data_IF_144802615575
#
_entry.id   IF_144802615575
#
_cell.length_a   1.000
_cell.length_b   1.000
_cell.length_c   1.000
_cell.angle_alpha   90.00
_cell.angle_beta   90.00
_cell.angle_gamma   90.00
#
_symmetry.space_group_name_H-M   'P 1'
#
loop_
_entity.id
_entity.type
_entity.pdbx_description
1 polymer ?
#
# COMPACT_ATOMS: atom_id res chain seq x y z
N UNK A 1 62.42 32.54 41.72
CA UNK A 1 61.91 32.55 40.04
C UNK A 1 61.17 31.12 39.86
N UNK A 2 60.33 30.29 40.63
CA UNK A 2 60.06 29.19 40.82
C UNK A 2 58.16 29.77 40.85
N UNK A 3 57.81 30.75 41.66
CA UNK A 3 56.69 30.18 41.84
C UNK A 3 55.17 31.57 40.29
N UNK A 4 55.90 32.04 39.45
CA UNK A 4 55.23 32.32 38.38
C UNK A 4 54.91 31.46 37.30
N UNK A 5 55.52 30.44 37.28
CA UNK A 5 55.74 29.34 36.03
C UNK A 5 54.09 28.29 36.58
N UNK A 6 54.15 28.09 37.87
CA UNK A 6 52.75 27.25 38.15
C UNK A 6 51.46 27.86 37.93
N UNK A 7 51.48 29.65 37.99
CA UNK A 7 50.04 30.28 38.06
C UNK A 7 49.65 30.14 36.62
N UNK A 8 50.92 30.33 35.72
CA UNK A 8 50.47 30.30 34.25
C UNK A 8 50.04 29.04 33.48
N UNK A 9 50.58 28.13 34.14
CA UNK A 9 50.25 26.76 33.48
C UNK A 9 48.23 26.56 34.28
N UNK A 10 48.17 27.17 35.27
CA UNK A 10 46.79 26.74 35.40
C UNK A 10 45.81 27.26 35.18
N UNK A 11 46.46 28.96 34.94
CA UNK A 11 45.03 29.67 34.06
C UNK A 11 44.99 29.30 32.43
N UNK A 12 46.03 28.41 31.77
CA UNK A 12 45.92 27.78 30.64
C UNK A 12 45.24 26.80 30.88
N UNK A 13 45.12 25.72 31.63
CA UNK A 13 44.04 24.95 31.95
C UNK A 13 42.77 25.19 32.08
N UNK A 14 42.73 26.46 32.73
CA UNK A 14 41.11 27.13 33.31
C UNK A 14 40.69 27.65 32.02
N UNK A 15 41.70 28.30 30.81
CA UNK A 15 40.95 28.87 29.76
C UNK A 15 40.65 27.48 28.50
N UNK A 16 41.03 26.14 28.36
CA UNK A 16 41.49 25.38 27.58
C UNK A 16 39.55 24.41 28.12
N UNK A 17 39.68 24.60 29.58
CA UNK A 17 38.68 23.88 30.37
C UNK A 17 36.93 24.46 29.86
N UNK A 18 37.38 25.86 29.76
CA UNK A 18 36.20 27.08 29.06
C UNK A 18 35.55 27.00 27.87
N UNK A 19 36.44 26.78 26.90
CA UNK A 19 36.16 26.39 25.56
C UNK A 19 35.56 24.89 25.21
N UNK A 20 35.91 23.89 25.65
CA UNK A 20 35.47 22.55 25.48
C UNK A 20 33.74 22.35 25.67
N UNK A 21 33.81 23.26 26.67
CA UNK A 21 31.81 23.35 27.33
C UNK A 21 30.93 24.02 26.23
N UNK A 22 31.88 24.80 25.33
CA UNK A 22 30.81 25.67 24.22
C UNK A 22 30.41 24.43 23.34
N UNK A 23 30.99 23.86 22.96
CA UNK A 23 30.78 23.16 21.72
C UNK A 23 29.94 21.80 21.53
N UNK A 24 29.63 21.18 23.11
CA UNK A 24 28.56 20.84 24.17
C UNK A 24 26.97 21.07 23.63
N UNK A 25 26.65 21.64 23.16
CA UNK A 25 25.46 22.52 23.35
C UNK A 25 25.23 22.63 21.72
N UNK A 26 25.65 22.95 20.91
CA UNK A 26 25.28 22.55 19.42
C UNK A 26 24.02 21.98 19.18
N UNK A 27 22.83 22.26 18.69
CA UNK A 27 22.02 21.17 18.97
C UNK A 27 22.00 20.34 17.78
N UNK A 28 22.78 19.16 17.78
CA UNK A 28 22.59 18.41 16.44
C UNK A 28 21.01 18.25 15.89
N UNK A 29 20.80 18.92 14.45
CA UNK A 29 20.06 18.61 13.71
C UNK A 29 18.72 17.83 13.40
N UNK A 30 18.19 16.91 14.35
CA UNK A 30 17.78 15.54 14.48
C UNK A 30 16.80 15.44 13.46
N UNK A 31 17.24 15.05 12.16
CA UNK A 31 16.71 14.83 10.77
C UNK A 31 15.64 13.78 11.47
N UNK A 32 14.78 14.35 11.45
CA UNK A 32 13.70 13.34 12.27
C UNK A 32 12.41 12.86 10.88
N UNK A 33 13.04 12.00 10.28
CA UNK A 33 12.60 11.44 8.99
C UNK A 33 11.47 10.29 9.81
N UNK A 34 10.20 10.78 8.85
CA UNK A 34 9.09 10.09 9.46
C UNK A 34 9.16 8.44 9.27
N UNK A 35 9.32 7.56 10.47
CA UNK A 35 9.92 6.06 9.63
C UNK A 35 9.13 5.50 9.14
N UNK A 36 9.64 4.64 8.44
CA UNK A 36 8.48 3.99 7.28
C UNK A 36 6.94 3.42 7.54
N UNK A 37 7.08 3.19 8.31
CA UNK A 37 4.78 2.84 8.83
C UNK A 37 4.29 4.00 9.19
N UNK A 38 4.80 5.83 9.20
CA UNK A 38 4.22 6.72 9.47
C UNK A 38 3.69 7.66 8.53
N UNK A 39 2.47 7.69 8.44
CA UNK A 39 2.14 8.45 7.17
C UNK A 39 2.94 9.79 6.97
N UNK A 40 3.80 9.64 5.68
CA UNK A 40 4.49 11.03 5.45
C UNK A 40 3.95 12.31 4.63
N UNK A 41 2.51 12.86 4.75
CA UNK A 41 1.81 13.35 3.82
C UNK A 41 2.72 14.68 3.38
N UNK A 42 3.19 14.26 1.73
CA UNK A 42 3.82 15.48 0.96
C UNK A 42 5.60 15.22 1.38
N UNK A 43 6.29 15.11 2.61
CA UNK A 43 7.56 14.66 2.43
C UNK A 43 8.44 13.97 2.03
N UNK A 44 7.83 12.71 1.28
CA UNK A 44 8.90 11.51 0.55
C UNK A 44 8.94 12.50 -0.89
N UNK A 45 7.49 12.84 -1.20
CA UNK A 45 7.18 13.67 -2.63
C UNK A 45 8.69 14.81 -2.68
N UNK A 46 9.18 15.04 -1.84
CA UNK A 46 10.20 16.06 -1.94
C UNK A 46 11.61 15.54 -1.88
N UNK A 47 11.68 14.25 -1.42
CA UNK A 47 13.39 13.93 -1.01
C UNK A 47 13.31 12.29 -1.08
N UNK A 48 12.91 11.64 -1.29
CA UNK A 48 12.93 10.63 -2.02
C UNK A 48 12.83 10.47 -3.65
N UNK A 49 13.76 9.91 -4.44
CA UNK A 49 13.62 9.85 -6.08
C UNK A 49 13.17 8.70 -6.30
N UNK A 50 12.27 8.37 -5.40
CA UNK A 50 11.22 7.07 -5.51
C UNK A 50 10.20 7.05 -4.96
N UNK A 51 9.93 6.02 -5.02
CA UNK A 51 8.55 5.43 -4.46
C UNK A 51 8.45 3.74 -3.81
N UNK A 52 8.68 3.57 -2.61
CA UNK A 52 9.05 2.06 -2.68
C UNK A 52 7.94 1.47 -2.04
N UNK A 53 7.35 0.98 -2.90
CA UNK A 53 5.99 -0.05 -2.74
C UNK A 53 6.24 -1.50 -1.89
N UNK A 54 5.06 -2.19 -1.14
CA UNK A 54 4.76 -3.06 -0.09
C UNK A 54 6.09 -4.07 -1.15
N UNK A 55 5.88 -4.56 -1.83
CA UNK A 55 6.81 -5.52 -2.80
C UNK A 55 8.28 -5.20 -2.50
N UNK A 56 8.65 -4.24 -2.16
CA UNK A 56 9.94 -3.82 -1.91
C UNK A 56 10.53 -3.01 -3.32
N UNK A 57 9.67 -3.02 -4.62
CA UNK A 57 9.86 -2.52 -5.52
C UNK A 57 10.06 -0.63 -5.81
N UNK A 58 10.85 0.15 -6.51
CA UNK A 58 11.17 1.08 -6.72
C UNK A 58 10.33 1.66 -7.73
N UNK A 59 9.20 2.94 -7.83
CA UNK A 59 8.35 3.30 -8.81
C UNK A 59 9.26 4.69 -8.84
N UNK A 60 8.81 5.60 -10.17
CA UNK A 60 9.26 6.89 -10.02
C UNK A 60 8.00 7.68 -10.22
N UNK A 61 6.90 7.03 -10.01
CA UNK A 61 5.45 7.89 -9.99
C UNK A 61 4.75 7.14 -8.79
N UNK A 62 4.37 7.75 -8.32
CA UNK A 62 2.73 6.85 -7.38
C UNK A 62 1.37 7.21 -7.78
N UNK A 63 1.34 7.86 -9.34
CA UNK A 63 -0.16 8.19 -9.57
C UNK A 63 -0.95 9.01 -8.53
N UNK A 64 -0.71 9.37 -7.13
CA UNK A 64 -1.80 10.22 -6.78
C UNK A 64 -1.79 8.86 -5.03
N UNK A 65 -1.13 7.87 -5.44
CA UNK A 65 -1.98 6.96 -4.55
C UNK A 65 -1.44 7.41 -2.68
N UNK A 66 -0.59 7.80 -2.50
CA UNK A 66 -0.12 8.06 -1.16
C UNK A 66 -0.59 9.43 -0.65
N UNK A 67 -1.60 10.05 -1.54
CA UNK A 67 -2.75 10.89 -1.05
C UNK A 67 -4.11 10.29 -1.49
N UNK A 68 -3.99 8.82 -1.41
CA UNK A 68 -5.61 8.30 -1.23
C UNK A 68 -5.78 8.57 -2.37
N UNK A 69 -5.35 8.74 -3.45
CA UNK A 69 -6.30 8.91 -5.02
C UNK A 69 -5.78 8.47 -6.12
N UNK A 70 -6.24 7.64 -7.18
CA UNK A 70 -5.65 7.38 -7.81
C UNK A 70 -6.07 8.15 -9.26
N UNK A 71 -4.55 8.38 -9.92
CA UNK A 71 -5.05 9.04 -11.24
C UNK A 71 -5.02 8.16 -12.22
N UNK A 72 -6.29 7.95 -12.68
CA UNK A 72 -6.82 7.08 -14.14
C UNK A 72 -6.20 7.22 -14.99
N UNK A 73 -5.88 8.66 -15.48
CA UNK A 73 -5.29 9.21 -16.95
C UNK A 73 -4.06 9.26 -16.79
N UNK A 74 -3.40 9.77 -15.86
CA UNK A 74 -1.90 9.82 -16.01
C UNK A 74 -1.35 7.65 -15.88
N UNK A 75 -2.22 7.01 -14.87
CA UNK A 75 -1.54 5.63 -15.02
C UNK A 75 -2.14 5.03 -16.35
N UNK A 76 -3.25 5.50 -17.11
CA UNK A 76 -3.77 4.80 -18.45
C UNK A 76 -3.00 5.28 -19.24
N UNK A 77 -2.49 6.32 -19.66
CA UNK A 77 -0.89 7.16 -20.78
C UNK A 77 -0.15 6.35 -20.49
N UNK A 78 0.57 6.13 -19.55
CA UNK A 78 1.71 5.34 -19.28
C UNK A 78 1.09 3.33 -19.56
N UNK A 79 0.27 2.80 -19.36
CA UNK A 79 -0.34 2.12 -20.14
C UNK A 79 -0.98 1.87 -22.09
N UNK A 80 -0.92 2.83 -22.11
CA UNK A 80 -1.32 3.39 -23.57
C UNK A 80 -0.09 3.69 -24.46
N UNK A 81 1.20 4.23 -23.62
CA UNK A 81 2.50 4.43 -24.00
C UNK A 81 3.18 3.72 -24.70
N UNK A 82 2.90 2.60 -23.65
CA UNK A 82 4.09 1.19 -23.16
C UNK A 82 3.67 0.12 -23.64
N UNK A 83 3.76 -0.62 -24.57
CA UNK A 83 3.81 -1.83 -25.35
C UNK A 83 4.50 -2.99 -23.93
N UNK A 84 5.39 -1.99 -23.07
CA UNK A 84 6.11 -3.18 -22.32
C UNK A 84 6.42 -2.41 -21.01
N UNK A 85 6.04 -1.72 -20.81
CA UNK A 85 5.98 -1.05 -18.70
C UNK A 85 5.53 -2.18 -17.84
N UNK A 86 5.88 -1.95 -16.42
CA UNK A 86 5.62 -2.58 -15.82
C UNK A 86 4.34 -2.84 -14.90
N UNK A 87 3.31 -1.22 -15.69
CA UNK A 87 1.98 -1.24 -14.77
C UNK A 87 1.54 -1.72 -16.38
N UNK A 88 1.82 -2.24 -17.39
CA UNK A 88 0.99 -2.53 -18.81
C UNK A 88 1.58 -4.03 -19.75
N UNK A 89 1.97 -4.53 -18.82
CA UNK A 89 2.85 -6.24 -18.69
C UNK A 89 1.39 -7.19 -18.85
N UNK A 90 0.53 -6.67 -17.50
CA UNK A 90 -0.29 -7.40 -17.18
C UNK A 90 -1.76 -6.91 -18.19
N UNK A 91 -1.94 -6.01 -18.88
CA UNK A 91 -2.86 -5.50 -19.21
C UNK A 91 -3.53 -5.64 -20.89
N UNK A 92 -2.29 -6.08 -21.68
CA UNK A 92 -2.05 -7.08 -23.05
C UNK A 92 -2.55 -8.49 -23.10
N UNK A 93 -1.43 -9.16 -22.28
CA UNK A 93 -1.20 -10.72 -22.86
C UNK A 93 -2.24 -11.41 -22.25
N UNK A 94 -3.79 -11.12 -22.22
CA UNK A 94 -4.92 -12.36 -22.03
C UNK A 94 -4.79 -12.46 -20.50
N UNK A 95 -4.22 -12.05 -19.42
CA UNK A 95 -4.55 -11.82 -18.04
C UNK A 95 -5.53 -11.31 -17.48
N UNK A 96 -6.09 -10.37 -18.37
CA UNK A 96 -6.85 -8.98 -18.27
C UNK A 96 -8.47 -9.87 -17.44
N UNK A 97 -8.75 -10.84 -18.88
CA UNK A 97 -9.83 -11.55 -18.71
C UNK A 97 -10.43 -12.12 -16.74
N UNK A 98 -9.26 -13.03 -16.83
CA UNK A 98 -8.60 -13.49 -15.52
C UNK A 98 -8.93 -11.99 -14.26
N UNK A 99 -9.07 -11.22 -14.41
CA UNK A 99 -8.46 -9.76 -13.19
C UNK A 99 -9.74 -9.79 -12.96
N UNK A 100 -10.92 -9.46 -14.48
CA UNK A 100 -11.85 -8.52 -14.05
C UNK A 100 -12.44 -9.75 -13.68
N UNK A 101 -12.88 -10.89 -13.71
CA UNK A 101 -13.69 -11.69 -13.26
C UNK A 101 -13.27 -12.19 -11.37
N UNK A 102 -12.50 -12.38 -11.47
CA UNK A 102 -11.74 -12.46 -10.33
C UNK A 102 -11.84 -11.46 -8.73
N UNK A 103 -11.76 -10.25 -9.32
CA UNK A 103 -12.35 -8.58 -8.82
C UNK A 103 -14.09 -8.72 -8.88
N UNK A 104 -14.71 -8.68 -9.47
CA UNK A 104 -16.19 -9.50 -9.73
C UNK A 104 -16.45 -10.25 -8.46
N UNK A 105 -16.05 -11.40 -8.31
CA UNK A 105 -16.09 -12.23 -7.24
C UNK A 105 -16.09 -11.49 -5.75
N UNK A 106 -14.72 -10.90 -6.10
CA UNK A 106 -14.61 -10.17 -4.50
C UNK A 106 -15.71 -9.37 -4.08
N UNK A 107 -16.41 -8.38 -4.62
CA UNK A 107 -17.73 -7.88 -4.66
C UNK A 107 -19.24 -9.00 -4.08
N UNK A 108 -18.82 -9.74 -4.96
CA UNK A 108 -20.14 -10.94 -5.19
C UNK A 108 -21.55 -10.34 -5.83
N UNK A 109 -22.06 -11.80 -5.80
CA UNK A 109 -23.88 -11.15 -6.17
C UNK A 109 -23.76 -10.50 -8.29
N UNK A 110 -24.84 -10.34 -8.32
CA UNK A 110 -25.08 -9.05 -9.43
C UNK A 110 -24.80 -8.14 -9.77
N UNK A 111 -24.14 -7.49 -8.49
CA UNK A 111 -23.50 -6.26 -8.52
C UNK A 111 -22.11 -6.45 -8.93
N UNK A 112 -21.27 -7.37 -8.83
CA UNK A 112 -20.32 -7.26 -9.29
C UNK A 112 -19.70 -8.03 -10.64
N UNK A 113 -20.41 -8.80 -10.97
CA UNK A 113 -20.60 -9.45 -12.33
C UNK A 113 -20.96 -8.07 -13.38
N UNK A 114 -21.71 -7.06 -13.20
CA UNK A 114 -22.37 -6.29 -13.86
C UNK A 114 -20.60 -5.66 -13.66
N UNK A 115 -20.73 -4.51 -12.98
CA UNK A 115 -19.76 -3.62 -12.51
C UNK A 115 -18.25 -4.24 -12.73
N UNK A 116 -18.32 -5.58 -12.77
CA UNK A 116 -16.93 -6.31 -12.64
C UNK A 116 -16.37 -6.55 -14.56
N UNK A 117 -17.44 -6.31 -15.28
CA UNK A 117 -17.25 -6.62 -16.83
C UNK A 117 -16.22 -5.30 -17.08
N UNK A 118 -16.77 -3.77 -16.93
CA UNK A 118 -16.61 -2.71 -17.59
C UNK A 118 -15.21 -2.20 -16.86
N UNK A 119 -14.44 -3.18 -16.18
CA UNK A 119 -13.25 -3.03 -15.54
C UNK A 119 -11.73 -2.68 -16.58
N UNK A 120 -11.71 -1.76 -16.76
CA UNK A 120 -10.25 -0.97 -18.03
C UNK A 120 -8.88 -1.49 -17.19
N UNK A 121 -8.26 -1.16 -18.30
CA UNK A 121 -6.66 -1.26 -17.89
C UNK A 121 -6.46 -0.06 -16.60
N UNK A 122 -6.87 0.95 -16.68
CA UNK A 122 -6.37 1.96 -15.71
C UNK A 122 -7.25 1.75 -14.05
N UNK A 123 -8.27 1.12 -14.07
CA UNK A 123 -8.72 0.40 -12.91
C UNK A 123 -8.05 -0.55 -12.40
N UNK A 124 -7.54 -1.81 -13.33
CA UNK A 124 -6.39 -2.59 -13.02
C UNK A 124 -5.29 -1.98 -12.50
N UNK A 125 -4.67 -0.51 -12.92
CA UNK A 125 -3.25 -0.36 -12.94
C UNK A 125 -3.79 0.66 -11.43
N UNK A 126 -4.43 1.16 -11.09
CA UNK A 126 -5.02 1.49 -9.65
C UNK A 126 -5.26 0.86 -8.45
N UNK A 127 -5.90 -0.95 -9.30
CA UNK A 127 -5.60 -1.21 -8.26
C UNK A 127 -4.41 -2.35 -7.75
N UNK A 128 -3.39 -2.23 -8.56
CA UNK A 128 -2.50 -3.12 -8.06
C UNK A 128 -1.41 -1.90 -7.63
N UNK A 129 -1.61 -0.63 -7.98
CA UNK A 129 -0.96 0.43 -7.75
C UNK A 129 -1.17 0.82 -6.15
N UNK A 130 -2.06 0.42 -5.72
CA UNK A 130 -2.94 0.62 -4.78
C UNK A 130 -2.04 -0.30 -3.51
N UNK A 131 -2.23 -1.50 -4.04
CA UNK A 131 -1.70 -2.46 -2.82
C UNK A 131 -0.21 -2.83 -2.86
N UNK A 132 0.41 -1.68 -4.02
CA UNK A 132 1.63 -1.42 -3.80
C UNK A 132 1.91 -0.33 -2.48
N UNK A 133 1.66 0.53 -2.75
CA UNK A 133 1.64 1.95 -2.52
C UNK A 133 1.20 2.21 -1.10
N UNK A 134 -0.38 1.67 -1.02
CA UNK A 134 -1.28 2.48 0.08
C UNK A 134 -0.84 1.30 1.71
N UNK A 135 -0.84 2.40 2.70
CA UNK A 135 -0.34 1.66 3.80
C UNK A 135 -1.64 0.88 4.43
N UNK A 136 -1.48 0.12 5.25
CA UNK A 136 -2.60 -0.61 5.22
C UNK A 136 -3.85 0.68 6.07
N UNK A 137 -4.92 0.18 5.90
CA UNK A 137 -6.02 0.88 6.07
C UNK A 137 -6.27 2.30 6.06
N UNK A 138 -5.39 2.66 5.01
CA UNK A 138 -5.42 3.65 4.17
C UNK A 138 -6.09 3.28 2.71
N UNK A 139 -7.56 4.72 2.60
CA UNK A 139 -8.47 4.49 1.45
C UNK A 139 -7.47 4.96 0.24
N UNK A 140 -7.55 4.14 -0.58
CA UNK A 140 -7.81 4.30 -1.94
C UNK A 140 -8.85 4.92 -3.36
N UNK A 141 -8.62 6.10 -3.76
CA UNK A 141 -10.45 6.11 -4.38
C UNK A 141 -10.09 6.59 -6.00
N UNK A 142 -10.65 6.02 -6.46
CA UNK A 142 -11.06 7.02 -8.21
C UNK A 142 -12.21 6.50 -8.99
N UNK A 143 -12.10 7.39 -9.58
CA UNK A 143 -14.01 7.43 -10.65
C UNK A 143 -13.44 6.94 -11.84
N UNK A 144 -13.95 5.82 -12.82
CA UNK A 144 -13.90 5.61 -13.93
C UNK A 144 -14.87 6.54 -14.37
N UNK A 145 -14.86 7.55 -15.10
CA UNK A 145 -15.53 8.41 -16.07
C UNK A 145 -16.28 7.83 -17.22
N UNK A 146 -15.64 6.82 -17.86
CA UNK A 146 -16.51 6.04 -19.16
C UNK A 146 -17.44 5.66 -18.30
N UNK A 147 -17.47 4.55 -17.67
CA UNK A 147 -18.48 3.66 -16.33
C UNK A 147 -19.67 4.21 -15.39
N UNK A 148 -19.08 5.73 -14.56
CA UNK A 148 -19.71 6.44 -13.56
C UNK A 148 -18.98 5.27 -12.49
N UNK A 149 -18.33 4.02 -12.29
CA UNK A 149 -18.30 3.80 -11.11
C UNK A 149 -16.50 4.27 -9.76
N UNK A 150 -17.60 4.61 -9.39
CA UNK A 150 -16.57 4.62 -8.25
C UNK A 150 -15.85 3.68 -7.37
N UNK A 151 -14.63 3.72 -7.04
CA UNK A 151 -13.90 2.60 -6.04
C UNK A 151 -13.40 2.86 -4.92
N UNK A 152 -13.34 2.54 -4.13
CA UNK A 152 -12.42 2.66 -2.80
C UNK A 152 -11.79 1.27 -2.36
N UNK A 153 -10.58 1.48 -2.64
CA UNK A 153 -9.35 0.31 -1.95
C UNK A 153 -9.08 0.44 -0.79
N UNK A 154 -9.04 -0.32 0.36
CA UNK A 154 -8.31 0.04 1.13
C UNK A 154 -7.01 -1.48 1.52
N UNK A 155 -6.04 -1.62 1.78
CA UNK A 155 -5.48 -2.68 2.60
C UNK A 155 -5.76 -2.89 3.74
N UNK A 156 -5.63 -4.09 4.32
CA UNK A 156 -5.97 -4.57 5.69
C UNK A 156 -4.55 -5.06 6.28
N UNK A 157 -4.07 -6.06 5.54
CA UNK A 157 -2.92 -5.92 6.19
C UNK A 157 -1.75 -6.86 5.09
N UNK A 158 -1.04 -6.95 5.00
CA UNK A 158 0.41 -8.23 4.49
C UNK A 158 1.03 -9.14 5.12
N UNK A 159 1.07 -9.85 4.26
CA UNK A 159 1.74 -11.43 5.17
C UNK A 159 2.74 -12.09 3.75
N UNK A 160 3.70 -13.02 3.76
CA UNK A 160 4.13 -13.87 2.96
C UNK A 160 3.28 -15.36 3.40
N UNK A 161 3.21 -15.61 2.38
CA UNK A 161 2.78 -17.25 1.49
C UNK A 161 3.68 -17.86 1.08
N UNK A 162 4.14 -19.06 1.24
CA UNK A 162 4.66 -19.24 -0.36
C UNK A 162 5.57 -19.28 -0.98
N UNK A 163 6.05 -18.28 -0.04
CA UNK A 163 7.18 -17.45 -0.68
C UNK A 163 6.74 -15.76 -1.34
N UNK A 164 5.01 -16.25 -1.64
CA UNK A 164 5.08 -14.33 -2.57
C UNK A 164 4.30 -13.81 -1.59
N UNK A 165 4.76 -12.35 -1.30
CA UNK A 165 4.37 -11.21 -0.56
C UNK A 165 2.65 -11.27 -0.70
N UNK A 166 1.38 -11.46 0.26
CA UNK A 166 -0.02 -11.38 -0.06
C UNK A 166 -0.69 -10.15 0.88
N UNK A 167 -1.76 -9.23 0.16
CA UNK A 167 -2.50 -8.49 0.97
C UNK A 167 -3.70 -9.10 1.12
N UNK A 168 -4.61 -8.69 2.48
CA UNK A 168 -5.75 -8.57 2.42
C UNK A 168 -6.50 -7.61 2.32
N UNK A 169 -7.17 -6.91 1.57
CA UNK A 169 -7.98 -5.61 1.13
C UNK A 169 -9.57 -6.03 1.10
N UNK A 170 -10.09 -4.53 1.58
CA UNK A 170 -11.74 -4.14 0.89
C UNK A 170 -11.49 -3.61 -0.17
N UNK A 171 -12.79 -3.69 -0.94
CA UNK A 171 -13.30 -3.14 -2.09
C UNK A 171 -14.31 -2.40 -2.48
N UNK A 172 -14.60 -1.05 -2.17
CA UNK A 172 -15.75 -0.98 -2.44
C UNK A 172 -16.08 -0.10 -3.65
N UNK A 173 -17.40 -0.78 -4.48
CA UNK A 173 -17.76 -0.26 -6.15
C UNK A 173 -19.03 0.85 -5.68
N UNK A 174 -19.33 1.36 -6.19
CA UNK A 174 -20.37 2.10 -6.55
C UNK A 174 -20.50 2.52 -7.71
N UNK A 175 -22.11 2.14 -8.26
CA UNK A 175 -22.53 2.87 -9.71
C UNK A 175 -23.72 3.15 -9.67
N UNK A 176 -23.95 4.32 -9.81
CA UNK A 176 -25.25 5.21 -9.45
C UNK A 176 -26.03 4.60 -8.15
N UNK A 177 -26.91 4.25 -8.07
CA UNK A 177 -27.46 3.94 -6.84
C UNK A 177 -27.43 2.15 -6.30
N UNK A 178 -26.65 1.32 -7.00
CA UNK A 178 -26.08 0.39 -6.78
C UNK A 178 -24.44 0.69 -6.05
N UNK A 179 -24.41 -0.49 -4.70
CA UNK A 179 -23.16 -0.35 -4.26
C UNK A 179 -23.15 -1.40 -3.76
N UNK A 180 -22.02 -2.18 -3.56
CA UNK A 180 -21.15 -3.40 -3.14
C UNK A 180 -19.86 -3.25 -2.31
N UNK A 181 -19.65 -3.78 -1.19
CA UNK A 181 -18.14 -4.47 -0.37
C UNK A 181 -18.28 -5.22 -0.42
N UNK A 182 -16.96 -5.60 -0.48
CA UNK A 182 -16.17 -7.13 -0.51
C UNK A 182 -14.58 -7.11 -0.29
N UNK A 183 -14.08 -8.09 0.45
CA UNK A 183 -12.54 -8.48 0.59
C UNK A 183 -12.29 -9.58 -0.09
N UNK A 184 -10.88 -9.03 -0.08
CA UNK A 184 -10.14 -9.95 -0.84
C UNK A 184 -8.43 -10.37 -0.54
N UNK A 185 -8.31 -11.27 -1.30
CA UNK A 185 -6.59 -11.16 -0.84
C UNK A 185 -5.69 -11.08 -2.45
N UNK A 186 -4.78 -10.35 -2.38
CA UNK A 186 -3.95 -10.62 -3.45
C UNK A 186 -2.74 -10.98 -3.20
N UNK A 187 -1.89 -11.44 -4.10
CA UNK A 187 -0.59 -12.03 -3.68
C UNK A 187 0.13 -11.21 -5.34
N UNK A 188 1.50 -10.82 -5.02
CA UNK A 188 2.42 -10.74 -5.96
C UNK A 188 3.11 -11.75 -6.56
N UNK A 189 2.75 -11.43 -8.26
CA UNK A 189 3.22 -12.63 -9.05
C UNK A 189 4.46 -12.18 -9.53
N UNK A 190 5.41 -11.23 -8.78
CA UNK A 190 6.45 -10.78 -9.58
C UNK A 190 6.38 -10.02 -10.23
N UNK A 191 7.38 -9.00 -10.41
CA UNK A 191 7.22 -7.37 -10.93
C UNK A 191 6.64 -6.20 -10.62
N UNK A 192 6.27 -6.77 -9.35
CA UNK A 192 5.33 -5.89 -8.84
C UNK A 192 3.82 -5.90 -9.19
N UNK A 193 3.56 -7.19 -10.25
CA UNK A 193 2.10 -7.26 -10.30
C UNK A 193 1.31 -7.89 -9.23
N UNK A 194 -0.26 -8.12 -8.93
CA UNK A 194 -0.94 -8.08 -8.10
C UNK A 194 -1.70 -8.93 -8.74
N UNK A 195 -1.73 -10.67 -8.51
CA UNK A 195 -3.05 -11.15 -8.46
C UNK A 195 -4.21 -11.45 -7.34
N UNK A 196 -5.20 -11.70 -7.58
CA UNK A 196 -6.46 -12.00 -6.47
C UNK A 196 -6.45 -13.64 -6.51
N UNK A 197 -6.00 -14.01 -5.21
CA UNK A 197 -5.67 -15.13 -4.74
C UNK A 197 -7.06 -15.75 -4.27
N UNK A 198 -7.86 -14.92 -3.67
CA UNK A 198 -9.04 -15.06 -3.03
C UNK A 198 -9.83 -14.51 -2.98
N UNK A 199 -11.18 -14.48 -3.31
CA UNK A 199 -12.13 -13.38 -3.27
C UNK A 199 -12.98 -13.81 -2.09
N UNK A 200 -13.60 -12.69 -1.51
CA UNK A 200 -14.03 -13.30 0.48
C UNK A 200 -15.71 -13.27 0.56
N UNK A 201 -16.17 -14.58 0.10
CA UNK A 201 -17.22 -14.75 0.18
C UNK A 201 -17.28 -16.80 1.12
N UNK A 202 -15.61 -16.67 0.76
CA UNK A 202 -15.12 -18.13 1.54
C UNK A 202 -15.17 -18.09 3.58
N UNK A 203 -14.88 -17.04 3.57
CA UNK A 203 -15.23 -16.86 5.14
C UNK A 203 -16.50 -16.79 5.99
N UNK A 204 -17.57 -16.78 5.19
CA UNK A 204 -18.96 -16.88 5.49
C UNK A 204 -19.21 -18.04 5.59
N UNK A 205 -18.83 -18.79 4.43
CA UNK A 205 -19.42 -20.58 4.29
C UNK A 205 -18.13 -21.28 5.18
N UNK A 206 -17.26 -20.73 5.24
CA UNK A 206 -16.52 -21.61 6.17
C UNK A 206 -17.07 -21.73 7.65
N UNK A 207 -16.89 -20.44 8.31
CA UNK A 207 -17.26 -20.26 9.71
C UNK A 207 -19.22 -20.64 9.92
N UNK A 208 -20.30 -20.92 8.69
CA UNK A 208 -20.90 -21.60 8.93
C UNK A 208 -21.05 -22.38 8.87
N UNK A 209 -20.14 -23.33 8.50
CA UNK A 209 -19.69 -25.05 7.88
C UNK A 209 -19.07 -25.55 9.12
N UNK A 210 -18.16 -24.54 10.49
CA UNK A 210 -17.50 -24.56 11.40
C UNK A 210 -18.28 -25.00 12.38
N UNK A 211 -19.64 -24.06 12.61
CA UNK A 211 -20.59 -23.83 13.82
C UNK A 211 -21.78 -24.97 13.26
N UNK A 212 -21.62 -25.51 12.40
CA UNK A 212 -22.18 -26.98 12.12
C UNK A 212 -21.89 -28.48 13.00
N UNK A 213 -20.68 -28.35 13.10
CA UNK A 213 -20.32 -29.32 13.61
C UNK A 213 -19.92 -29.98 15.41
N UNK A 214 -20.37 -28.91 15.99
CA UNK A 214 -20.40 -28.58 17.41
C UNK A 214 -21.75 -28.99 17.92
N UNK A 215 -22.80 -29.10 17.35
CA UNK A 215 -23.93 -29.86 18.24
C UNK A 215 -24.45 -31.12 17.54
N UNK A 216 -24.51 -32.33 18.32
CA UNK A 216 -24.75 -33.44 17.81
C UNK A 216 -24.04 -35.00 18.43
N UNK A 217 -23.55 -34.70 19.77
CA UNK A 217 -23.11 -35.70 20.87
C UNK A 217 -23.47 -35.51 22.29
N UNK A 218 -24.20 -36.14 22.65
CA UNK A 218 -24.71 -35.88 24.19
C UNK A 218 -26.11 -36.27 24.00
N UNK A 219 -26.90 -36.88 24.10
CA UNK A 219 -27.83 -37.74 24.63
C UNK A 219 -28.53 -39.09 24.09
N UNK A 220 -28.09 -40.23 24.84
CA UNK A 220 -28.77 -41.65 24.80
C UNK A 220 -28.60 -42.83 25.89
N UNK A 221 -29.19 -42.97 26.69
CA UNK A 221 -29.07 -44.00 27.64
C UNK A 221 -27.98 -44.37 28.76
#
# INVERSE_FOLDING_TARGET
>A
MATTRVRYLRRCAELLAATACLLATVPWPAYADPPPWAPAHGWRKKHDAYYTGYAGKKWERDYGIVAGRCDRQAIGAVLGATVGGVIGSQVGKGSGKTVATVLGAVIGGVIGAEIGRDLDGADRGCLGHALELAEDRERVTWVNSGTGVTYVLSPIRGYKRDGRICREFSLKMTAGRKDGTGRGVACQAGDGTWQIARAGNDDAKERSRGRSKGKGQGNRD
#
